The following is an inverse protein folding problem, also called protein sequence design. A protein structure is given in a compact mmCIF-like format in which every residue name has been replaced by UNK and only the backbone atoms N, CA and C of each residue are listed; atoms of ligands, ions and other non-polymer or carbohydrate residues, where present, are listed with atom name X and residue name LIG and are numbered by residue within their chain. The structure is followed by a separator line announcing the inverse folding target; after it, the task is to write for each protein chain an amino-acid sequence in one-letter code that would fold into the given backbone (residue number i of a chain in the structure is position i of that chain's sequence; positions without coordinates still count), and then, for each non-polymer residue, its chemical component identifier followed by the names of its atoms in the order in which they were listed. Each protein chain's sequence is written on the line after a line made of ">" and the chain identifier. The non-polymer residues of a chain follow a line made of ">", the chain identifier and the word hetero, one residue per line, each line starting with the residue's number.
data_IF_240938221109
#
_entry.id   IF_240938221109
#
_cell.length_a   1.000
_cell.length_b   1.000
_cell.length_c   1.000
_cell.angle_alpha   90.00
_cell.angle_beta   90.00
_cell.angle_gamma   90.00
#
_symmetry.space_group_name_H-M   'P 1'
#
loop_
_entity.id
_entity.type
_entity.pdbx_description
1 polymer ?
#
# COMPACT_ATOMS: atom_id res chain seq x y z
N UNK A 1 9.99 -3.77 -20.15
CA UNK A 1 10.32 -3.58 -18.73
C UNK A 1 9.17 -3.25 -17.45
N UNK A 2 7.96 -3.33 -18.22
CA UNK A 2 6.78 -3.47 -16.53
C UNK A 2 6.51 -4.48 -15.94
N UNK A 3 6.74 -5.72 -16.39
CA UNK A 3 6.84 -6.75 -15.88
C UNK A 3 7.26 -7.34 -14.66
N UNK A 4 8.28 -6.54 -14.19
CA UNK A 4 9.06 -6.85 -12.62
C UNK A 4 8.47 -5.50 -11.84
N UNK A 5 8.04 -4.54 -12.36
CA UNK A 5 7.50 -3.57 -11.52
C UNK A 5 6.22 -4.06 -10.27
N UNK A 6 5.36 -4.57 -11.39
CA UNK A 6 4.17 -5.08 -11.51
C UNK A 6 4.38 -6.47 -10.68
N UNK A 7 5.72 -7.31 -10.41
CA UNK A 7 5.98 -8.35 -9.64
C UNK A 7 6.05 -7.85 -8.79
N UNK A 8 7.24 -6.89 -8.21
CA UNK A 8 7.41 -6.31 -7.21
C UNK A 8 6.85 -5.60 -6.08
N UNK A 9 5.49 -4.59 -7.10
CA UNK A 9 3.83 -4.54 -6.40
C UNK A 9 3.53 -5.06 -5.78
N UNK A 10 3.15 -6.87 -6.30
CA UNK A 10 2.37 -7.55 -5.68
C UNK A 10 3.11 -8.11 -4.50
N UNK A 11 4.44 -8.35 -4.91
CA UNK A 11 5.27 -9.32 -3.57
C UNK A 11 5.07 -7.84 -2.31
N UNK A 12 5.23 -6.89 -2.81
CA UNK A 12 5.34 -5.70 -1.39
C UNK A 12 3.67 -5.88 -0.76
N UNK A 13 2.41 -5.76 -1.73
CA UNK A 13 1.35 -5.86 -0.95
C UNK A 13 1.14 -6.84 -0.49
N UNK A 14 2.00 -8.42 -1.16
CA UNK A 14 1.67 -10.00 -0.42
C UNK A 14 2.51 -9.61 0.89
N UNK A 15 3.38 -8.72 1.06
CA UNK A 15 4.02 -8.27 2.45
C UNK A 15 3.21 -8.04 3.52
N UNK A 16 2.30 -6.61 3.15
CA UNK A 16 1.40 -6.09 3.66
C UNK A 16 0.41 -6.83 4.13
N UNK A 17 -0.45 -7.90 3.25
CA UNK A 17 -1.30 -8.70 3.61
C UNK A 17 -0.89 -9.40 4.34
N UNK A 18 -0.09 -10.21 4.29
CA UNK A 18 0.23 -11.85 4.80
C UNK A 18 0.17 -11.33 6.95
N UNK A 19 0.76 -10.12 7.37
CA UNK A 19 0.45 -10.04 9.10
C UNK A 19 -0.70 -9.03 9.18
N UNK A 20 -1.17 -8.99 8.46
CA UNK A 20 -3.18 -8.20 8.83
C UNK A 20 -4.37 -8.84 8.50
N UNK A 21 -3.96 -9.72 7.74
CA UNK A 21 -4.66 -10.70 6.91
C UNK A 21 -4.80 -11.75 6.16
N UNK A 22 -3.97 -12.70 6.67
CA UNK A 22 -4.01 -14.10 5.69
C UNK A 22 -4.65 -14.47 4.83
N UNK A 23 -6.03 -14.58 4.90
CA UNK A 23 -7.44 -14.63 4.53
C UNK A 23 -7.48 -14.22 3.09
N UNK A 24 -7.19 -13.05 3.08
CA UNK A 24 -7.20 -12.00 1.86
C UNK A 24 -5.99 -12.33 0.93
N UNK A 25 -4.86 -13.13 0.98
CA UNK A 25 -4.11 -13.39 0.11
C UNK A 25 -4.63 -14.10 -0.87
N UNK A 26 -6.00 -14.85 -0.50
CA UNK A 26 -6.48 -15.75 -1.51
C UNK A 26 -6.94 -15.19 -3.19
N UNK A 27 -7.61 -13.57 -2.40
CA UNK A 27 -7.94 -12.62 -3.80
C UNK A 27 -6.71 -11.63 -4.20
N UNK A 28 -5.26 -11.46 -3.69
CA UNK A 28 -4.59 -10.84 -4.02
C UNK A 28 -4.50 -11.02 -5.61
N UNK A 29 -4.24 -12.04 -5.85
CA UNK A 29 -3.99 -12.23 -7.69
C UNK A 29 -5.28 -11.53 -8.56
N UNK A 30 -6.71 -11.88 -8.09
CA UNK A 30 -7.31 -10.82 -8.88
C UNK A 30 -7.52 -9.86 -8.75
N UNK A 31 -7.04 -9.19 -7.83
CA UNK A 31 -7.42 -7.84 -7.38
C UNK A 31 -6.08 -7.12 -7.79
N UNK A 32 -4.62 -7.94 -7.81
CA UNK A 32 -3.73 -7.38 -8.65
C UNK A 32 -3.49 -7.12 -10.33
N UNK A 33 -4.78 -8.22 -10.91
CA UNK A 33 -5.01 -8.18 -12.16
C UNK A 33 -6.07 -6.46 -12.22
N UNK A 34 -7.14 -7.09 -11.08
CA UNK A 34 -8.00 -5.80 -11.71
C UNK A 34 -7.56 -4.48 -11.52
N UNK A 35 -6.49 -4.42 -10.29
CA UNK A 35 -6.05 -3.06 -9.85
C UNK A 35 -4.53 -2.78 -11.07
N UNK A 36 -4.30 -3.75 -11.74
CA UNK A 36 -3.63 -3.21 -12.82
C UNK A 36 -4.42 -2.91 -14.41
N UNK A 37 -5.37 -3.26 -14.05
CA UNK A 37 -6.03 -3.11 -15.56
C UNK A 37 -6.67 -1.61 -15.18
N UNK A 38 -7.20 -1.56 -14.39
CA UNK A 38 -7.80 -0.05 -13.42
C UNK A 38 -7.45 0.36 -12.31
N UNK A 39 -6.37 0.75 -11.97
CA UNK A 39 -6.00 1.37 -9.96
C UNK A 39 -7.53 2.54 -9.87
N UNK A 40 -8.29 3.25 -10.45
CA UNK A 40 -9.40 4.09 -10.07
C UNK A 40 -10.65 3.36 -9.24
N UNK A 41 -11.03 2.44 -10.42
CA UNK A 41 -12.05 1.20 -9.97
C UNK A 41 -11.67 0.23 -9.37
N UNK A 42 -10.68 -0.34 -9.39
CA UNK A 42 -10.21 -0.84 -8.26
C UNK A 42 -10.08 -0.66 -6.89
N UNK A 43 -9.73 1.05 -6.70
CA UNK A 43 -10.13 1.72 -5.40
C UNK A 43 -11.37 2.25 -5.10
N UNK A 44 -12.50 2.53 -6.08
CA UNK A 44 -13.67 2.76 -6.16
C UNK A 44 -14.68 1.89 -5.01
N UNK A 45 -15.43 2.90 -4.11
CA UNK A 45 -16.67 2.02 -3.53
C UNK A 45 -17.21 1.78 -4.58
N UNK A 46 -17.95 0.47 -4.67
CA UNK A 46 -18.96 -0.20 -5.03
C UNK A 46 -18.42 -0.78 -6.43
N UNK A 47 -17.91 -1.84 -6.16
CA UNK A 47 -17.95 -2.74 -7.26
C UNK A 47 -19.56 -3.51 -7.17
N UNK A 48 -20.21 -2.98 -8.00
CA UNK A 48 -21.46 -3.88 -8.41
C UNK A 48 -21.44 -5.44 -8.22
N UNK A 49 -21.32 -5.84 -6.94
CA UNK A 49 -21.84 -6.99 -6.56
C UNK A 49 -22.76 -7.98 -7.70
N UNK A 50 -22.24 -8.54 -8.43
CA UNK A 50 -22.72 -9.36 -9.45
C UNK A 50 -23.75 -10.07 -8.32
N UNK A 51 -25.31 -9.84 -8.32
CA UNK A 51 -25.94 -10.20 -7.34
C UNK A 51 -26.43 -11.14 -6.93
N UNK A 52 -25.44 -10.78 -5.67
CA UNK A 52 -25.17 -11.48 -4.01
C UNK A 52 -26.59 -10.47 -3.68
N UNK A 53 -27.47 -10.61 -3.73
CA UNK A 53 -28.73 -10.86 -2.88
C UNK A 53 -29.08 -10.26 -1.81
N UNK A 54 -28.24 -9.15 -1.30
CA UNK A 54 -28.06 -8.06 -0.11
C UNK A 54 -27.35 -7.25 -0.50
N UNK A 55 -27.76 -5.85 -0.14
CA UNK A 55 -27.55 -4.57 -0.43
C UNK A 55 -26.43 -3.96 0.26
N UNK A 56 -25.18 -4.91 0.25
CA UNK A 56 -24.24 -4.99 0.76
C UNK A 56 -23.50 -3.96 0.48
N UNK A 57 -22.84 -2.38 0.25
CA UNK A 57 -21.69 -2.07 -0.66
C UNK A 57 -20.67 -2.25 0.09
N UNK A 58 -19.71 -3.76 -1.24
CA UNK A 58 -18.72 -3.36 -0.71
C UNK A 58 -17.47 -2.79 -0.60
N UNK A 59 -16.97 -2.55 0.68
CA UNK A 59 -16.13 -1.80 1.03
C UNK A 59 -14.49 -2.13 0.08
N UNK A 60 -13.68 -1.62 -0.11
CA UNK A 60 -12.40 -1.65 -0.91
C UNK A 60 -11.57 -2.61 0.07
N UNK A 61 -11.18 -3.69 -0.78
CA UNK A 61 -10.52 -4.82 0.03
C UNK A 61 -9.38 -4.49 0.48
N UNK A 62 -8.70 -4.95 1.60
CA UNK A 62 -7.07 -5.00 2.47
C UNK A 62 -6.25 -4.94 1.03
N UNK A 63 -6.47 -5.95 0.16
CA UNK A 63 -5.63 -6.40 -1.05
C UNK A 63 -5.39 -5.09 -2.16
N UNK A 64 -6.68 -4.44 -2.22
CA UNK A 64 -6.17 -3.07 -3.17
C UNK A 64 -5.75 -2.07 -2.16
N UNK A 65 -6.00 -2.28 -1.26
CA UNK A 65 -5.53 -1.26 -0.55
C UNK A 65 -3.93 -0.76 -0.17
N UNK A 66 -3.40 -2.53 0.05
CA UNK A 66 -1.82 -2.95 -0.01
C UNK A 66 -1.12 -2.49 -1.63
N UNK A 67 -2.12 -2.87 -2.60
CA UNK A 67 -1.48 -2.65 -4.03
C UNK A 67 -1.29 -1.45 -3.96
N UNK A 68 -2.34 -0.20 -4.02
CA UNK A 68 -1.99 1.32 -4.34
C UNK A 68 -1.10 1.66 -3.07
N UNK A 69 -0.85 1.05 -1.84
CA UNK A 69 0.27 1.15 -1.32
C UNK A 69 1.63 0.90 -1.74
N UNK A 70 1.86 -0.01 -1.96
CA UNK A 70 3.02 -0.89 -2.62
C UNK A 70 3.64 0.25 -4.02
N UNK A 71 2.29 0.17 -4.85
CA UNK A 71 2.47 0.84 -5.55
C UNK A 71 3.66 2.66 -5.39
N UNK A 72 2.52 3.27 -4.71
CA UNK A 72 3.29 4.33 -4.40
C UNK A 72 4.05 4.50 -3.48
N UNK A 73 4.70 3.50 -2.82
CA UNK A 73 5.57 3.40 -1.97
C UNK A 73 6.64 3.28 -2.96
N UNK A 74 6.83 2.04 -4.07
CA UNK A 74 7.75 2.03 -5.06
C UNK A 74 8.08 3.09 -5.87
N UNK A 75 7.17 4.37 -6.40
CA UNK A 75 7.50 5.48 -6.77
C UNK A 75 8.85 6.46 -5.89
N UNK A 76 7.94 6.40 -4.92
CA UNK A 76 9.37 6.95 -3.92
C UNK A 76 10.72 6.87 -4.19
N UNK A 77 11.16 5.20 -3.79
CA UNK A 77 11.89 4.89 -4.04
C UNK A 77 13.00 4.95 -5.20
N UNK A 78 12.13 4.72 -6.50
CA UNK A 78 12.36 4.61 -8.59
C UNK A 78 12.79 6.28 -7.89
N UNK A 79 11.72 7.37 -7.51
CA UNK A 79 12.35 8.70 -7.58
C UNK A 79 13.56 9.16 -6.90
N UNK A 80 13.57 8.50 -6.04
CA UNK A 80 14.95 8.91 -5.31
C UNK A 80 16.17 8.01 -5.90
N UNK A 81 16.07 7.35 -6.55
CA UNK A 81 17.32 6.61 -7.00
C UNK A 81 17.67 7.55 -8.44
N UNK A 82 16.54 8.00 -9.41
CA UNK A 82 16.66 8.88 -10.38
C UNK A 82 17.44 10.62 -9.51
N UNK A 83 17.05 10.65 -8.91
CA UNK A 83 17.88 12.13 -8.23
C UNK A 83 19.26 11.92 -6.95
N UNK A 84 19.12 10.65 -7.17
CA UNK A 84 20.54 10.39 -6.63
C UNK A 84 21.53 10.69 -7.66
N UNK A 85 21.54 9.89 -8.91
CA UNK A 85 21.98 10.83 -9.89
C UNK A 85 22.22 12.06 -10.30
N UNK A 86 21.10 13.21 -9.92
CA UNK A 86 21.33 14.40 -10.25
C UNK A 86 20.96 15.38 -8.50
N UNK A 87 22.55 15.63 -8.15
CA UNK A 87 22.27 16.13 -6.64
C UNK A 87 21.22 16.77 -5.76
N UNK A 88 21.04 16.48 -5.09
CA UNK A 88 19.34 17.14 -4.18
C UNK A 88 18.48 16.29 -3.22
N UNK A 89 19.18 15.60 -2.71
CA UNK A 89 18.39 14.70 -1.66
C UNK A 89 17.68 15.43 -0.76
N UNK A 90 17.88 16.99 -0.50
CA UNK A 90 17.17 16.96 1.05
C UNK A 90 15.88 18.02 1.08
N UNK A 91 15.20 18.28 -0.56
CA UNK A 91 14.18 19.09 -0.49
C UNK A 91 12.63 18.86 -0.49
N UNK A 92 12.44 17.19 -0.97
CA UNK A 92 11.09 16.91 -1.55
C UNK A 92 10.28 15.79 -0.82
N UNK A 93 10.58 15.35 0.32
CA UNK A 93 9.97 14.54 1.16
C UNK A 93 8.88 15.40 2.01
N UNK A 94 9.40 16.63 2.04
CA UNK A 94 7.93 17.48 2.53
C UNK A 94 7.13 18.48 1.01
N UNK A 95 7.54 17.69 0.46
CA UNK A 95 6.67 18.62 -0.93
C UNK A 95 5.05 18.04 -1.37
N UNK A 96 5.29 16.56 -1.35
CA UNK A 96 4.02 15.90 -2.03
C UNK A 96 3.22 15.60 -1.05
N UNK A 97 2.09 15.96 -1.35
CA UNK A 97 0.83 15.81 -0.56
C UNK A 97 0.92 14.21 0.17
N UNK A 98 0.83 13.70 1.59
CA UNK A 98 0.66 12.26 1.95
C UNK A 98 -0.03 11.82 1.16
N UNK A 99 -0.29 11.09 0.22
CA UNK A 99 -1.60 10.18 -0.64
C UNK A 99 -2.16 9.33 0.60
N UNK A 100 -1.78 9.40 1.84
CA UNK A 100 -2.56 9.04 2.72
C UNK A 100 -3.54 10.02 3.41
N UNK A 101 -3.83 11.19 2.75
CA UNK A 101 -5.09 12.12 2.78
C UNK A 101 -6.30 11.71 1.48
N UNK A 102 -5.61 10.82 0.42
CA UNK A 102 -6.76 10.27 -0.44
C UNK A 102 -7.80 8.82 0.28
N UNK A 103 -6.96 8.48 1.10
CA UNK A 103 -7.53 7.13 1.49
C UNK A 103 -8.06 7.28 2.99
N UNK A 104 -7.65 8.39 3.79
CA UNK A 104 -7.63 8.68 5.58
C UNK A 104 -9.21 9.79 5.35
N UNK A 105 -10.14 9.05 5.45
CA UNK A 105 -11.41 9.90 6.16
C UNK A 105 -12.87 9.18 4.91
N UNK A 106 -12.22 8.05 4.53
CA UNK A 106 -12.87 7.35 3.75
C UNK A 106 -13.56 5.70 4.54
N UNK A 107 -14.81 5.79 4.88
CA UNK A 107 -15.44 4.88 6.01
C UNK A 107 -15.27 3.60 5.41
N UNK A 108 -15.57 3.62 4.62
CA UNK A 108 -15.10 2.28 2.69
C UNK A 108 -13.27 1.90 2.96
N UNK A 109 -12.71 2.35 3.70
CA UNK A 109 -11.16 2.18 3.42
C UNK A 109 -10.91 1.20 5.13
N UNK A 110 -10.47 0.56 4.74
CA UNK A 110 -9.90 -0.41 5.98
C UNK A 110 -8.75 -0.20 6.70
N UNK A 111 -8.92 -0.12 7.94
CA UNK A 111 -8.09 0.94 8.73
C UNK A 111 -6.73 -0.10 9.52
N UNK A 112 -6.03 0.26 9.82
CA UNK A 112 -4.87 -0.42 10.31
C UNK A 112 -4.05 -0.28 11.97
N UNK A 113 -3.77 -0.94 12.52
CA UNK A 113 -3.42 -0.83 13.99
C UNK A 113 -2.01 -0.09 13.89
N UNK A 114 -1.32 0.32 14.73
CA UNK A 114 -0.20 1.02 14.57
C UNK A 114 0.65 -0.53 14.90
N UNK A 115 0.98 -1.64 15.39
CA UNK A 115 0.95 -2.70 15.26
C UNK A 115 0.87 -3.81 13.85
N UNK A 116 -0.31 -3.64 13.33
CA UNK A 116 -0.25 -4.05 11.97
C UNK A 116 0.82 -3.03 11.04
N UNK A 117 1.08 -2.13 10.95
CA UNK A 117 1.56 -1.27 10.46
C UNK A 117 3.04 -1.32 10.45
N UNK A 118 3.73 -1.78 12.09
CA UNK A 118 5.22 -1.68 12.06
C UNK A 118 5.37 -3.50 11.58
N UNK A 119 4.48 -4.37 11.83
CA UNK A 119 4.61 -5.73 10.98
C UNK A 119 4.41 -5.45 9.69
N UNK A 120 3.56 -5.03 9.04
CA UNK A 120 3.93 -4.46 7.57
C UNK A 120 5.33 -3.72 6.87
N UNK A 121 5.32 -2.88 7.92
CA UNK A 121 7.44 -2.23 7.54
C UNK A 121 8.26 -3.24 7.62
N UNK A 122 8.13 -4.08 8.57
CA UNK A 122 8.97 -5.27 8.46
C UNK A 122 9.00 -6.33 7.34
N UNK A 123 7.96 -6.81 7.50
CA UNK A 123 7.61 -7.51 6.20
C UNK A 123 8.27 -6.70 5.12
N UNK A 124 7.94 -5.92 4.56
CA UNK A 124 8.32 -4.76 3.28
C UNK A 124 10.14 -4.75 3.26
N UNK A 125 10.57 -4.43 4.56
CA UNK A 125 12.03 -4.41 4.42
C UNK A 125 12.69 -5.43 3.85
N UNK A 126 11.90 -6.59 4.28
CA UNK A 126 12.39 -8.17 4.55
C UNK A 126 12.59 -8.07 3.03
N UNK A 127 11.05 -8.40 2.19
CA UNK A 127 11.23 -8.17 0.67
C UNK A 127 12.09 -7.77 -0.24
N UNK A 128 12.27 -6.44 -0.23
CA UNK A 128 12.95 -5.14 -0.15
C UNK A 128 14.89 -5.62 -0.51
N UNK A 129 14.95 -5.96 0.38
CA UNK A 129 16.20 -6.64 0.90
C UNK A 129 16.47 -7.66 -0.12
N UNK A 130 15.64 -8.98 0.34
CA UNK A 130 15.35 -10.45 -0.85
C UNK A 130 16.08 -10.10 -2.17
N UNK A 131 15.06 -8.92 -2.94
CA UNK A 131 14.92 -8.24 -4.32
C UNK A 131 15.97 -7.74 -4.56
N UNK A 132 17.42 -7.32 -3.53
CA UNK A 132 18.96 -6.63 -3.93
C UNK A 132 18.92 -5.18 -3.67
N UNK A 133 17.73 -4.55 -3.28
CA UNK A 133 17.47 -3.04 -2.35
C UNK A 133 18.34 -3.44 -1.18
N UNK A 134 19.41 -1.98 -1.64
CA UNK A 134 20.24 -1.65 -0.72
C UNK A 134 19.34 -0.93 0.77
N UNK A 135 20.19 -1.25 2.09
CA UNK A 135 19.30 -0.93 3.22
C UNK A 135 18.95 0.70 3.55
N UNK A 136 19.37 1.54 2.86
CA UNK A 136 18.80 2.91 2.68
C UNK A 136 17.72 2.59 1.66
N UNK A 137 17.56 1.93 0.73
CA UNK A 137 16.52 2.22 -0.28
C UNK A 137 15.49 1.38 0.17
N UNK A 138 15.54 -0.01 0.99
CA UNK A 138 14.71 -0.40 1.46
C UNK A 138 13.96 0.09 3.00
N UNK A 139 14.76 0.68 3.47
CA UNK A 139 14.22 1.85 4.79
C UNK A 139 13.40 2.55 4.63
N UNK A 140 13.58 3.43 3.00
CA UNK A 140 12.44 4.55 2.30
C UNK A 140 11.54 3.56 1.79
N UNK A 141 11.70 2.43 1.45
CA UNK A 141 10.28 1.79 1.41
C UNK A 141 9.08 1.57 2.52
N UNK A 142 10.18 0.76 3.20
CA UNK A 142 9.32 0.66 4.43
C UNK A 142 8.93 2.14 5.06
N UNK A 143 9.00 2.94 5.34
CA UNK A 143 8.91 4.15 5.56
C UNK A 143 7.74 4.96 5.18
N UNK A 144 8.32 4.73 3.52
CA UNK A 144 6.80 5.07 2.62
C UNK A 144 5.36 4.23 2.99
N UNK A 145 5.68 2.98 3.02
CA UNK A 145 4.56 2.11 3.56
C UNK A 145 4.15 2.61 4.80
N UNK A 146 4.68 2.96 6.08
CA UNK A 146 3.93 3.21 7.19
C UNK A 146 3.42 4.67 7.22
N UNK A 147 3.71 5.33 6.48
CA UNK A 147 3.23 6.88 5.95
C UNK A 147 2.18 6.73 5.27
N UNK A 148 1.77 5.19 4.66
CA UNK A 148 0.20 5.89 3.70
C UNK A 148 -0.62 4.85 3.90
N UNK A 149 -0.44 3.74 5.01
CA UNK A 149 -1.43 2.69 5.35
C UNK A 149 -2.13 3.49 6.50
N UNK A 150 -3.83 3.59 6.12
CA UNK A 150 -4.48 4.65 6.89
C UNK A 150 -4.94 4.03 8.04
N UNK A 151 -4.06 4.55 9.35
CA UNK A 151 -4.82 4.53 10.76
C UNK A 151 -6.04 4.23 11.17
N UNK A 152 -6.04 3.03 12.16
CA UNK A 152 -7.19 3.10 12.95
C UNK A 152 -7.17 4.60 13.99
N UNK A 153 -7.91 5.06 13.92
CA UNK A 153 -7.80 6.22 15.30
C UNK A 153 -7.83 5.36 16.36
N UNK A 154 -7.13 6.25 17.26
CA UNK A 154 -7.25 6.29 18.94
C UNK A 154 -8.89 5.78 19.17
N UNK A 155 -8.64 5.09 20.38
CA UNK A 155 -10.12 4.79 21.23
C UNK A 155 -10.10 6.56 21.58
N UNK A 156 -10.82 7.29 21.81
CA UNK A 156 -11.23 8.18 22.84
C UNK A 156 -10.96 8.01 23.75
N UNK A 157 -9.56 8.91 24.85
CA UNK A 157 -9.44 8.82 26.06
C UNK A 157 -10.68 9.48 27.04
N UNK A 158 -11.20 7.89 27.43
CA UNK A 158 -12.43 8.60 27.98
C UNK A 158 -12.03 9.55 29.39
N UNK A 159 -12.53 10.57 29.75
CA UNK A 159 -11.97 11.39 30.65
C UNK A 159 -12.98 11.22 31.39
#
# INVERSE_FOLDING_TARGET
>A
MQTSDREFTVDIARAIVTPVDPQMLTYLEADAEAYFADPREALATGRKSTELGSGVEVAVGVTAVALYVAQAALDVVLEESIKKGVDGIRGFLNRRRKPGNELAGRPDVPTFTDEQIDLAAAAVTAVARGRGLDAAAATTLATAVRDRLPRKPAPPSGD
#
